data_IF_042583221179
#
_entry.id   IF_042583221179
#
_cell.length_a   1.000
_cell.length_b   1.000
_cell.length_c   1.000
_cell.angle_alpha   90.00
_cell.angle_beta   90.00
_cell.angle_gamma   90.00
#
_symmetry.space_group_name_H-M   'P 1'
#
loop_
_entity.id
_entity.type
_entity.pdbx_description
1 polymer ?
#
# COMPACT_ATOMS: atom_id res chain seq x y z
N UNK A 1 0.85 -7.66 -17.70
CA UNK A 1 1.39 -8.57 -16.64
C UNK A 1 3.27 -8.48 -17.24
N UNK A 2 3.76 -7.54 -16.43
CA UNK A 2 5.17 -7.16 -16.36
C UNK A 2 5.53 -6.39 -14.92
N UNK A 3 6.53 -7.08 -14.17
CA UNK A 3 7.09 -6.19 -12.50
C UNK A 3 7.52 -4.81 -13.07
N UNK A 4 6.62 -3.83 -12.25
CA UNK A 4 6.77 -2.67 -12.30
C UNK A 4 8.05 -2.16 -11.45
N UNK A 5 9.10 -1.12 -11.45
CA UNK A 5 10.15 -0.62 -10.75
C UNK A 5 9.00 -0.12 -9.50
N UNK A 6 9.73 -0.61 -8.28
CA UNK A 6 8.93 0.40 -6.94
C UNK A 6 9.60 1.75 -6.79
N UNK A 7 8.72 2.70 -6.38
CA UNK A 7 9.31 4.37 -6.09
C UNK A 7 9.45 3.92 -4.65
N UNK A 8 11.02 4.54 -4.06
CA UNK A 8 11.62 4.30 -2.98
C UNK A 8 11.58 5.86 -2.42
N UNK A 9 11.48 5.54 -0.83
CA UNK A 9 12.11 7.12 -0.46
C UNK A 9 13.24 7.85 -0.93
N UNK A 10 13.67 9.19 -0.37
CA UNK A 10 12.94 9.90 -0.85
C UNK A 10 12.25 10.49 -1.59
N UNK A 11 11.85 9.75 -2.85
CA UNK A 11 11.25 10.19 -4.08
C UNK A 11 9.96 10.86 -3.66
N UNK A 12 9.69 12.40 -4.32
CA UNK A 12 8.71 13.07 -4.01
C UNK A 12 7.31 12.25 -4.24
N UNK A 13 7.37 11.58 -5.54
CA UNK A 13 6.35 10.80 -5.82
C UNK A 13 5.34 10.33 -4.85
N UNK A 14 6.05 9.56 -3.61
CA UNK A 14 5.40 9.11 -2.61
C UNK A 14 4.27 10.11 -1.82
N UNK A 15 4.56 11.44 -2.31
CA UNK A 15 4.21 12.57 -1.52
C UNK A 15 2.76 13.17 -1.91
N UNK A 16 2.66 12.83 -3.36
CA UNK A 16 1.56 13.36 -4.14
C UNK A 16 0.41 12.25 -3.73
N UNK A 17 -0.69 13.12 -3.57
CA UNK A 17 -2.19 12.85 -3.72
C UNK A 17 -2.32 12.27 -4.85
N UNK A 18 -3.24 11.14 -4.84
CA UNK A 18 -3.42 10.69 -6.57
C UNK A 18 -4.80 10.52 -6.52
N UNK A 19 -4.96 11.04 -7.86
CA UNK A 19 -6.37 11.32 -8.68
C UNK A 19 -7.60 10.12 -8.47
N UNK A 20 -8.75 10.37 -8.63
CA UNK A 20 -9.67 9.06 -8.74
C UNK A 20 -9.73 8.96 -9.99
N UNK A 21 -9.94 7.75 -10.39
CA UNK A 21 -10.47 6.87 -11.32
C UNK A 21 -11.80 7.32 -11.23
N UNK A 22 -12.06 7.70 -13.12
CA UNK A 22 -13.49 7.56 -13.31
C UNK A 22 -13.97 6.55 -13.92
N UNK A 23 -13.46 6.10 -15.28
CA UNK A 23 -14.05 5.27 -15.71
C UNK A 23 -13.35 4.03 -15.63
N UNK A 24 -13.43 2.72 -15.35
CA UNK A 24 -12.63 1.44 -15.38
C UNK A 24 -12.28 1.11 -16.40
N UNK A 25 -11.36 1.61 -17.47
CA UNK A 25 -11.13 0.86 -18.65
C UNK A 25 -9.81 -0.51 -18.77
N UNK A 26 -9.82 -1.12 -19.95
CA UNK A 26 -8.69 -2.02 -20.09
C UNK A 26 -7.07 -1.66 -18.99
N UNK A 27 -7.02 -0.39 -19.64
CA UNK A 27 -5.72 0.28 -18.99
C UNK A 27 -6.02 -0.13 -17.32
N UNK A 28 -6.63 0.23 -16.67
CA UNK A 28 -7.20 0.52 -15.37
C UNK A 28 -6.99 -1.20 -14.56
N UNK A 29 -7.57 -2.29 -15.39
CA UNK A 29 -7.21 -3.73 -15.55
C UNK A 29 -6.32 -4.08 -15.70
N UNK A 30 -5.30 -3.81 -16.69
CA UNK A 30 -3.98 -4.05 -16.84
C UNK A 30 -3.08 -3.43 -16.06
N UNK A 31 -3.27 -2.40 -15.44
CA UNK A 31 -2.38 -1.71 -14.04
C UNK A 31 -2.90 -2.51 -13.00
N UNK A 32 -4.08 -2.83 -12.59
CA UNK A 32 -3.71 -3.78 -11.38
C UNK A 32 -3.23 -5.12 -11.34
N UNK A 33 -3.29 -5.83 -12.61
CA UNK A 33 -2.48 -7.04 -12.78
C UNK A 33 -1.03 -6.41 -12.78
N UNK A 34 -0.55 -6.06 -13.17
CA UNK A 34 0.51 -5.57 -13.02
C UNK A 34 1.21 -4.96 -10.97
N UNK A 35 0.44 -4.19 -11.06
CA UNK A 35 0.38 -3.99 -9.39
C UNK A 35 0.03 -5.66 -8.57
N UNK A 36 -0.78 -6.15 -8.59
CA UNK A 36 -0.41 -7.70 -8.17
C UNK A 36 0.51 -8.35 -8.25
N UNK A 37 1.16 -8.59 -9.54
CA UNK A 37 2.77 -9.31 -10.18
C UNK A 37 3.60 -8.40 -9.77
N UNK A 38 3.50 -7.12 -9.53
CA UNK A 38 5.01 -6.96 -8.74
C UNK A 38 4.79 -6.52 -7.67
N UNK A 39 3.66 -6.79 -6.66
CA UNK A 39 3.68 -6.82 -5.03
C UNK A 39 3.75 -8.56 -5.13
N UNK A 40 3.47 -9.34 -5.34
CA UNK A 40 4.17 -10.42 -5.24
C UNK A 40 5.44 -10.98 -5.01
N UNK A 41 6.35 -10.16 -6.29
CA UNK A 41 7.70 -10.46 -6.63
C UNK A 41 8.37 -9.83 -5.63
N UNK A 42 7.90 -8.36 -4.88
CA UNK A 42 8.07 -7.74 -4.20
C UNK A 42 8.22 -8.63 -2.58
N UNK A 43 7.74 -9.93 -2.24
CA UNK A 43 6.72 -10.27 -1.34
C UNK A 43 6.10 -9.40 -0.19
N UNK A 44 5.27 -8.66 -1.05
CA UNK A 44 4.48 -7.69 -0.15
C UNK A 44 2.65 -7.94 -0.15
N UNK A 45 2.53 -7.43 0.53
CA UNK A 45 0.83 -8.03 1.29
C UNK A 45 -0.01 -6.83 0.86
N UNK A 46 0.53 -5.56 0.46
CA UNK A 46 -0.24 -4.45 -0.20
C UNK A 46 0.42 -3.97 -0.89
N UNK A 47 -0.19 -2.95 -1.95
CA UNK A 47 0.17 -2.11 -3.14
C UNK A 47 -0.36 -0.88 -3.38
N UNK A 48 -0.35 0.16 -3.62
CA UNK A 48 -1.08 1.65 -3.78
C UNK A 48 -0.20 1.46 -5.16
N UNK A 49 -0.92 2.21 -6.40
CA UNK A 49 -0.44 2.44 -7.88
C UNK A 49 0.42 3.24 -7.63
N UNK A 50 0.71 4.88 -6.82
CA UNK A 50 1.41 5.41 -6.54
C UNK A 50 3.05 4.82 -6.40
N UNK A 51 3.22 3.82 -5.89
CA UNK A 51 4.19 3.05 -5.29
C UNK A 51 5.07 2.43 -6.55
N UNK A 52 4.20 2.60 -7.80
CA UNK A 52 4.74 1.96 -8.93
C UNK A 52 4.83 3.59 -9.97
N UNK A 53 4.90 4.57 -9.15
CA UNK A 53 4.56 5.39 -10.22
C UNK A 53 3.32 6.39 -10.71
N UNK A 54 2.48 5.57 -10.42
CA UNK A 54 0.95 6.06 -11.03
C UNK A 54 0.41 6.36 -9.93
N UNK A 55 0.08 8.05 -9.67
CA UNK A 55 -0.74 8.74 -9.18
C UNK A 55 -2.27 8.81 -9.53
N UNK A 56 -3.35 7.60 -9.34
CA UNK A 56 -4.42 7.17 -9.34
C UNK A 56 -4.48 6.38 -8.20
N UNK A 57 -6.18 6.23 -7.60
CA UNK A 57 -6.63 5.88 -6.54
C UNK A 57 -6.89 4.31 -7.08
N UNK A 58 -5.86 3.50 -7.06
CA UNK A 58 -5.96 2.06 -6.91
C UNK A 58 -5.22 1.46 -5.92
N UNK A 59 -5.49 0.33 -5.17
CA UNK A 59 -5.10 -0.33 -4.62
C UNK A 59 -4.83 -1.82 -4.63
N UNK A 60 -3.95 -2.94 -4.56
CA UNK A 60 -4.46 -3.93 -4.33
C UNK A 60 -3.80 -4.30 -3.27
N UNK A 61 -4.14 -5.72 -3.03
CA UNK A 61 -4.05 -6.65 -1.20
C UNK A 61 -4.47 -7.87 -1.16
N UNK A 62 -3.37 -8.62 -0.91
CA UNK A 62 -3.65 -9.90 -0.27
C UNK A 62 -3.04 -10.62 0.69
N UNK A 63 -3.71 -10.61 1.73
CA UNK A 63 -3.62 -10.96 3.07
C UNK A 63 -4.29 -12.50 3.51
N UNK A 64 -4.18 -12.91 2.05
CA UNK A 64 -4.49 -14.85 2.57
C UNK A 64 -3.10 -15.24 3.68
N UNK A 65 -3.26 -16.59 4.15
CA UNK A 65 -2.80 -17.38 5.08
C UNK A 65 -1.38 -17.65 4.15
N UNK A 66 -0.43 -17.21 4.64
CA UNK A 66 1.05 -18.57 4.32
C UNK A 66 0.70 -19.62 4.27
N UNK A 67 0.57 -21.05 3.04
CA UNK A 67 0.50 -22.11 2.59
C UNK A 67 1.63 -22.74 3.62
N UNK A 68 1.09 -23.76 4.38
CA UNK A 68 2.57 -24.59 5.09
C UNK A 68 3.21 -25.56 4.07
N UNK A 69 4.24 -26.17 4.85
CA UNK A 69 5.51 -26.44 3.70
C UNK A 69 4.28 -27.73 3.05
N UNK A 70 4.55 -27.52 1.85
CA UNK A 70 3.98 -28.71 1.02
C UNK A 70 2.61 -28.69 0.31
N UNK A 71 1.62 -27.31 1.01
CA UNK A 71 0.57 -26.85 0.07
C UNK A 71 0.94 -25.56 -0.65
N UNK A 72 0.04 -25.48 -1.71
CA UNK A 72 -0.41 -24.33 -2.59
C UNK A 72 -0.77 -23.61 -2.30
N UNK A 73 -0.12 -21.75 -2.68
CA UNK A 73 -0.28 -20.72 -1.64
C UNK A 73 -1.88 -20.47 -2.93
N UNK A 74 -2.62 -20.58 -1.39
CA UNK A 74 -3.98 -20.21 -1.65
C UNK A 74 -4.12 -18.70 -1.38
N UNK A 75 -4.09 -17.73 -3.01
CA UNK A 75 -4.33 -16.46 -2.41
C UNK A 75 -5.84 -15.87 -2.95
N UNK A 76 -5.90 -14.60 -1.94
CA UNK A 76 -6.98 -14.11 -2.31
C UNK A 76 -7.38 -12.78 -2.39
N UNK A 77 -6.44 -12.34 -4.10
CA UNK A 77 -6.66 -10.76 -4.20
C UNK A 77 -7.66 -9.93 -4.02
N UNK A 78 -7.58 -8.35 -3.38
CA UNK A 78 -8.36 -8.07 -3.86
C UNK A 78 -7.96 -6.70 -4.37
N UNK A 79 -8.80 -6.00 -5.47
CA UNK A 79 -8.66 -4.67 -6.42
C UNK A 79 -9.59 -3.59 -5.82
N UNK A 80 -9.13 -2.31 -5.50
CA UNK A 80 -10.16 -1.51 -4.75
C UNK A 80 -9.58 -0.55 -5.92
N UNK A 81 -10.96 -0.34 -6.13
CA UNK A 81 -10.48 1.05 -7.11
C UNK A 81 -10.91 2.38 -5.94
N UNK A 82 -10.77 3.46 -6.36
CA UNK A 82 -11.39 4.48 -5.22
C UNK A 82 -11.25 4.25 -3.79
N UNK A 83 -10.44 3.37 -3.29
CA UNK A 83 -10.96 3.46 -1.82
C UNK A 83 -10.77 4.40 -0.95
N UNK A 84 -12.33 4.35 0.37
CA UNK A 84 -11.83 5.33 1.66
C UNK A 84 -12.59 5.04 2.53
N UNK A 85 -11.76 5.24 3.65
CA UNK A 85 -12.10 4.89 5.01
C UNK A 85 -13.28 6.08 4.72
N UNK A 86 -14.86 5.49 5.23
CA UNK A 86 -16.07 5.29 6.04
C UNK A 86 -16.23 5.81 7.13
N UNK A 87 -15.67 4.80 7.75
CA UNK A 87 -15.81 4.89 9.40
C UNK A 87 -14.39 4.32 9.98
N UNK A 88 -14.22 4.65 10.89
CA UNK A 88 -13.05 3.43 12.11
C UNK A 88 -13.44 3.47 13.65
N UNK A 89 -12.75 2.94 13.68
CA UNK A 89 -13.03 2.65 15.43
C UNK A 89 -12.26 3.57 16.43
N UNK A 90 -12.93 3.83 17.11
CA UNK A 90 -11.84 4.49 18.78
C UNK A 90 -10.74 3.67 19.45
N UNK A 91 -10.93 2.64 19.36
CA UNK A 91 -10.54 1.19 19.52
C UNK A 91 -8.89 1.59 18.78
N UNK A 92 -7.56 1.28 19.22
CA UNK A 92 -6.42 1.37 18.58
C UNK A 92 -5.45 -0.08 18.58
N UNK A 93 -4.45 -0.69 17.88
CA UNK A 93 -4.36 -1.61 17.74
C UNK A 93 -2.61 -1.48 16.82
N UNK A 94 -2.05 -1.55 18.15
CA UNK A 94 -0.26 -1.90 17.29
C UNK A 94 0.10 -2.91 16.32
N UNK A 95 0.75 -2.56 15.25
CA UNK A 95 1.07 -3.71 14.39
C UNK A 95 2.56 -3.41 14.17
N UNK A 96 3.28 -4.15 13.44
CA UNK A 96 4.54 -4.03 13.18
C UNK A 96 4.25 -3.88 11.36
N UNK A 97 4.64 -2.54 10.72
CA UNK A 97 4.59 -2.27 9.59
C UNK A 97 6.03 -1.96 8.91
N UNK A 98 5.68 -2.86 7.45
CA UNK A 98 6.65 -2.84 6.59
C UNK A 98 6.21 -1.76 5.39
N UNK A 99 6.92 -1.24 4.53
CA UNK A 99 6.39 -1.11 3.28
C UNK A 99 7.35 -1.23 2.37
N UNK A 100 7.34 -1.67 0.90
CA UNK A 100 8.05 -1.64 -0.20
C UNK A 100 8.35 -0.53 -0.98
N UNK A 101 7.82 0.50 -0.62
CA UNK A 101 8.93 2.02 -0.86
C UNK A 101 9.55 1.93 0.36
N UNK A 102 10.17 1.72 1.74
CA UNK A 102 10.98 1.67 2.78
C UNK A 102 11.56 0.49 3.16
N UNK A 103 12.24 -0.42 2.04
CA UNK A 103 12.99 -1.20 2.37
C UNK A 103 13.73 -1.40 3.87
N UNK A 104 13.40 -3.10 4.35
CA UNK A 104 13.86 -2.99 5.31
C UNK A 104 14.02 -1.83 6.59
N UNK A 105 12.61 -1.52 6.64
CA UNK A 105 12.85 -0.77 7.94
C UNK A 105 11.20 -1.25 8.28
N UNK A 106 11.03 -1.77 9.76
CA UNK A 106 10.20 -2.13 9.85
C UNK A 106 9.71 -1.07 11.60
N UNK A 107 8.72 -0.90 11.65
CA UNK A 107 8.26 -0.17 13.32
C UNK A 107 6.57 -0.41 13.65
N UNK A 108 6.51 -0.63 14.69
CA UNK A 108 5.29 -1.03 15.17
C UNK A 108 4.53 1.05 14.71
N UNK A 109 3.68 0.92 14.49
CA UNK A 109 2.43 1.99 14.44
C UNK A 109 1.03 1.46 15.28
N UNK A 110 0.58 2.51 15.36
CA UNK A 110 -0.87 2.50 15.94
C UNK A 110 -1.94 2.92 15.32
N UNK A 111 -2.85 2.31 15.08
CA UNK A 111 -4.06 2.43 13.93
C UNK A 111 -5.09 2.15 14.35
N UNK A 112 -6.29 2.82 14.30
CA UNK A 112 -8.11 2.53 14.14
C UNK A 112 -7.92 0.64 13.82
N UNK A 113 -8.66 0.10 15.24
CA UNK A 113 -8.48 -1.28 15.10
C UNK A 113 -9.40 -1.67 14.15
N UNK A 114 -9.98 -1.34 13.61
CA UNK A 114 -11.39 -1.39 12.31
C UNK A 114 -11.86 -0.49 11.62
N UNK A 115 -11.81 -0.90 10.50
CA UNK A 115 -12.56 0.09 9.80
C UNK A 115 -13.50 -0.22 8.39
N UNK A 116 -14.82 0.59 8.28
CA UNK A 116 -15.19 0.52 7.30
C UNK A 116 -14.62 1.29 6.22
N UNK A 117 -14.42 0.46 4.48
CA UNK A 117 -13.68 1.19 3.42
C UNK A 117 -15.20 1.04 2.33
N UNK A 118 -15.45 2.13 1.61
CA UNK A 118 -15.72 2.37 0.11
C UNK A 118 -15.12 2.20 -0.49
N UNK A 119 -15.33 1.35 -1.44
CA UNK A 119 -14.45 1.08 -3.08
C UNK A 119 -15.22 0.79 -4.33
N UNK A 120 -15.16 0.87 -5.35
CA UNK A 120 -15.60 -0.39 -6.93
C UNK A 120 -14.72 -1.28 -6.86
N UNK A 121 -15.50 -2.22 -7.06
CA UNK A 121 -14.28 -3.28 -8.03
C UNK A 121 -14.17 -3.38 -9.25
N UNK A 122 -13.45 -3.91 -9.69
CA UNK A 122 -13.01 -3.61 -11.00
C UNK A 122 -13.96 -4.01 -12.36
N UNK A 123 -15.14 -4.49 -11.66
CA UNK A 123 -17.13 -4.07 -12.61
C UNK A 123 -17.41 -2.89 -12.22
N UNK A 124 -16.95 -1.78 -11.73
CA UNK A 124 -17.51 -0.65 -11.64
C UNK A 124 -18.62 -0.61 -10.20
N UNK A 125 -18.97 -1.66 -9.77
CA UNK A 125 -19.71 -1.74 -8.53
C UNK A 125 -19.42 -1.47 -7.51
N UNK A 126 -20.38 -0.68 -6.98
CA UNK A 126 -19.71 0.02 -5.64
C UNK A 126 -19.65 -1.51 -4.55
N UNK A 127 -18.68 -1.52 -3.44
CA UNK A 127 -18.35 -1.92 -2.67
C UNK A 127 -18.05 -2.00 -1.33
N UNK A 128 -18.39 -2.13 -0.38
CA UNK A 128 -18.27 -2.15 1.02
C UNK A 128 -17.24 -3.46 2.28
N UNK A 129 -16.56 -2.70 2.55
CA UNK A 129 -15.69 -3.88 3.38
C UNK A 129 -15.39 -3.20 4.91
N UNK A 130 -16.16 -4.33 5.95
CA UNK A 130 -15.62 -3.52 7.09
C UNK A 130 -14.24 -4.98 7.64
N UNK A 131 -13.71 -4.14 7.89
CA UNK A 131 -12.08 -4.83 8.28
C UNK A 131 -11.74 -4.83 9.35
N UNK A 132 -11.04 -5.55 10.36
CA UNK A 132 -10.23 -6.00 11.39
C UNK A 132 -8.63 -6.79 11.02
N UNK A 133 -8.11 -6.97 12.51
CA UNK A 133 -6.71 -6.94 12.25
C UNK A 133 -5.87 -6.52 11.67
N UNK A 134 -5.21 -7.75 10.56
CA UNK A 134 -4.39 -7.41 9.64
C UNK A 134 -5.00 -6.31 8.24
N UNK A 135 -6.12 -7.09 8.13
CA UNK A 135 -6.69 -6.57 6.80
C UNK A 135 -6.95 -5.22 6.81
N UNK A 136 -7.18 -4.71 8.44
CA UNK A 136 -7.60 -3.04 8.49
C UNK A 136 -5.67 -2.19 8.67
N UNK A 137 -5.10 -2.67 9.20
CA UNK A 137 -3.68 -2.69 8.73
C UNK A 137 -3.90 -2.07 7.36
N UNK A 138 -3.27 -3.08 6.55
CA UNK A 138 -3.27 -2.75 5.38
C UNK A 138 -3.73 -1.81 4.58
N UNK A 139 -5.63 -2.31 4.78
CA UNK A 139 -6.04 -0.93 4.04
C UNK A 139 -5.34 0.36 4.63
N UNK A 140 -5.30 0.58 5.48
CA UNK A 140 -5.06 1.80 6.06
C UNK A 140 -4.03 2.52 5.22
N UNK A 141 -3.15 1.64 5.59
CA UNK A 141 -1.96 1.62 4.92
C UNK A 141 -1.79 2.03 3.13
N UNK A 142 -2.38 1.38 2.70
CA UNK A 142 -2.76 1.87 1.06
C UNK A 142 -3.44 3.15 1.20
N UNK A 143 -4.42 3.30 1.44
CA UNK A 143 -5.40 4.11 1.31
C UNK A 143 -4.46 5.55 1.62
N UNK A 144 -3.60 5.58 3.04
CA UNK A 144 -2.29 6.68 3.36
C UNK A 144 -1.48 7.01 2.18
N UNK A 145 -1.17 5.87 1.26
CA UNK A 145 -0.37 6.01 -0.39
C UNK A 145 -0.70 7.34 -1.10
N UNK A 146 -2.41 6.64 -1.48
CA UNK A 146 -3.07 7.51 -2.41
C UNK A 146 -3.17 8.77 -1.60
N UNK A 147 -2.83 8.76 -0.70
CA UNK A 147 -3.24 10.57 -0.27
C UNK A 147 -1.66 11.35 0.43
N UNK A 148 -0.45 10.15 0.16
CA UNK A 148 0.53 10.87 0.22
C UNK A 148 1.66 10.92 1.38
N UNK A 149 0.70 10.34 2.25
CA UNK A 149 1.02 9.61 3.66
C UNK A 149 1.71 8.55 3.72
N UNK A 150 3.05 8.36 4.52
CA UNK A 150 3.43 7.12 4.75
C UNK A 150 3.67 6.60 6.32
N UNK A 151 3.79 5.28 6.40
CA UNK A 151 3.87 4.94 7.94
C UNK A 151 4.74 5.34 8.69
N UNK A 152 6.00 6.38 7.71
CA UNK A 152 6.94 6.87 9.21
C UNK A 152 6.56 8.20 9.42
N UNK A 153 5.43 8.56 8.96
CA UNK A 153 4.83 9.95 9.49
C UNK A 153 4.14 9.67 10.84
N UNK A 154 3.57 8.48 11.00
CA UNK A 154 3.35 8.40 12.37
C UNK A 154 4.38 8.25 13.77
N UNK A 155 5.30 7.82 13.38
CA UNK A 155 6.78 7.89 13.78
C UNK A 155 6.80 9.31 15.09
N UNK A 156 7.67 8.77 15.93
CA UNK A 156 8.06 9.92 16.53
C UNK A 156 9.52 10.77 15.08
N UNK A 157 9.09 12.60 15.90
CA UNK A 157 10.11 12.94 14.81
C UNK A 157 11.06 12.54 14.75
N UNK A 158 11.75 12.28 15.91
CA UNK A 158 13.50 11.83 15.54
C UNK A 158 13.46 10.61 14.72
N UNK A 159 12.71 9.68 14.79
CA UNK A 159 12.66 8.18 14.16
C UNK A 159 12.76 8.26 12.68
N UNK A 160 11.39 9.23 12.75
CA UNK A 160 11.03 9.68 11.05
C UNK A 160 12.17 10.69 10.59
N UNK A 161 12.71 11.82 11.05
CA UNK A 161 14.24 11.91 10.25
C UNK A 161 15.06 11.31 9.95
N UNK A 162 15.40 10.40 11.12
CA UNK A 162 16.28 9.25 11.31
C UNK A 162 16.23 8.54 9.56
N UNK A 163 15.36 7.99 9.56
CA UNK A 163 14.94 7.13 8.61
C UNK A 163 14.81 7.86 6.78
N UNK A 164 14.45 9.19 7.30
CA UNK A 164 14.57 9.91 5.73
C UNK A 164 15.81 10.34 5.30
N UNK A 165 17.00 10.68 6.64
CA UNK A 165 18.22 11.06 6.36
C UNK A 165 19.08 9.76 6.17
N UNK A 166 18.53 8.27 6.31
CA UNK A 166 18.99 7.33 5.98
C UNK A 166 18.93 7.06 4.00
N UNK A 167 17.77 7.33 3.85
CA UNK A 167 17.37 6.45 1.95
C UNK A 167 18.05 7.94 1.19
N UNK A 168 17.60 9.56 1.78
CA UNK A 168 18.29 10.74 1.51
C UNK A 168 19.96 10.70 1.30
N UNK A 169 20.59 9.70 2.05
CA UNK A 169 21.75 9.39 1.16
C UNK A 169 22.42 8.34 0.95
N UNK A 170 21.49 7.48 0.69
CA UNK A 170 21.66 6.06 -0.22
C UNK A 170 21.11 6.70 -1.66
N UNK A 171 20.04 7.28 -2.24
CA UNK A 171 19.58 7.91 -3.37
C UNK A 171 20.75 8.85 -3.55
N UNK A 172 21.57 9.37 -2.98
CA UNK A 172 22.69 10.80 -3.37
C UNK A 172 23.52 9.81 -3.92
N UNK A 173 23.90 8.51 -3.27
CA UNK A 173 25.15 7.67 -3.88
C UNK A 173 24.72 7.14 -4.98
N UNK A 174 23.61 6.67 -5.61
CA UNK A 174 23.14 5.89 -6.66
C UNK A 174 22.75 7.05 -7.36
N UNK A 175 22.71 8.30 -7.15
CA UNK A 175 22.68 9.05 -8.62
C UNK A 175 23.83 9.56 -8.73
N UNK A 176 24.66 9.19 -8.33
CA UNK A 176 26.32 9.92 -8.12
C UNK A 176 27.50 8.82 -8.79
N UNK A 177 26.89 7.66 -9.29
CA UNK A 177 27.59 6.24 -10.05
C UNK A 177 26.78 5.86 -11.08
#
# INVERSE_FOLDING_TARGET
MAIRPLVILPDSMLRKVSAPIGDITPEIRKLAEDMLETMYDAPGIGLAAIQIGEPVRLVTLDVSKKAEEGEEQQREPMVLVNPEVTWNSDEFSAYEEGCLSIPEYYEEVERPARVKVSYRDLDGKAQEIEADGLLATCLQHEIDHLNGVLFIDYLSRLKRERVTKRFAKAAKRDSAA
#
